data_IF_940899981479
#
_entry.id   IF_940899981479
#
_cell.length_a   1.000
_cell.length_b   1.000
_cell.length_c   1.000
_cell.angle_alpha   90.00
_cell.angle_beta   90.00
_cell.angle_gamma   90.00
#
_symmetry.space_group_name_H-M   'P 1'
#
loop_
_entity.id
_entity.type
_entity.pdbx_description
1 polymer ?
#
# COMPACT_ATOMS: atom_id res chain seq x y z
N UNK A 1 4.46 -38.19 17.07
CA UNK A 1 4.88 -37.48 15.97
C UNK A 1 4.22 -36.33 15.72
N UNK A 2 4.87 -35.17 16.83
CA UNK A 2 4.66 -33.85 16.81
C UNK A 2 4.29 -32.98 15.47
N UNK A 3 2.52 -32.59 14.97
CA UNK A 3 2.76 -31.74 14.34
C UNK A 3 2.89 -30.30 14.61
N UNK A 4 4.43 -29.82 13.81
CA UNK A 4 4.17 -28.05 14.00
C UNK A 4 3.41 -27.70 13.26
N UNK A 5 2.58 -26.98 14.05
CA UNK A 5 1.37 -26.19 12.90
C UNK A 5 2.49 -24.80 12.86
N UNK A 6 2.49 -24.59 11.57
CA UNK A 6 3.56 -23.40 11.11
C UNK A 6 2.76 -22.37 11.66
N UNK A 7 3.92 -21.41 12.23
CA UNK A 7 3.31 -19.76 12.46
C UNK A 7 2.70 -18.96 11.56
N UNK A 8 1.79 -18.55 10.93
CA UNK A 8 1.57 -17.48 10.64
C UNK A 8 0.88 -16.60 11.39
N UNK A 9 1.48 -15.25 11.69
CA UNK A 9 1.05 -14.27 12.12
C UNK A 9 -0.34 -13.89 11.87
N UNK A 10 -1.15 -14.16 12.13
CA UNK A 10 -2.50 -14.02 11.54
C UNK A 10 -2.93 -12.46 11.98
N UNK A 11 -2.59 -11.71 10.97
CA UNK A 11 -3.36 -9.90 11.56
C UNK A 11 -4.84 -10.11 11.44
N UNK A 12 -5.94 -9.32 11.03
CA UNK A 12 -7.31 -9.12 10.79
C UNK A 12 -7.27 -7.60 10.39
N UNK A 13 -8.25 -7.17 9.79
CA UNK A 13 -8.77 -6.04 9.27
C UNK A 13 -10.66 -5.62 9.66
N UNK A 14 -10.82 -4.80 10.19
CA UNK A 14 -12.08 -4.26 9.71
C UNK A 14 -12.10 -3.02 8.47
N UNK A 15 -13.49 -3.20 7.45
CA UNK A 15 -13.67 -2.52 6.48
C UNK A 15 -14.86 -1.51 6.95
N UNK A 16 -15.03 -0.06 6.71
CA UNK A 16 -15.97 0.39 7.04
C UNK A 16 -15.97 1.83 5.85
N UNK A 17 -17.55 2.71 6.01
CA UNK A 17 -17.00 3.82 5.09
C UNK A 17 -16.81 5.29 6.01
N UNK A 18 -15.84 6.06 5.27
CA UNK A 18 -15.88 6.91 6.79
C UNK A 18 -17.03 8.13 6.14
N UNK A 19 -16.93 9.65 6.76
CA UNK A 19 -17.71 10.59 6.14
C UNK A 19 -17.93 11.28 4.85
N UNK A 20 -17.00 10.62 4.05
CA UNK A 20 -17.32 11.07 3.10
C UNK A 20 -17.69 9.83 1.64
N UNK A 21 -18.06 8.58 2.08
CA UNK A 21 -18.66 7.73 1.96
C UNK A 21 -17.60 6.62 1.04
N UNK A 22 -16.25 7.00 1.32
CA UNK A 22 -15.11 6.20 0.93
C UNK A 22 -14.72 5.05 1.81
N UNK A 23 -14.55 4.34 1.49
CA UNK A 23 -13.89 2.53 1.85
C UNK A 23 -12.48 2.56 3.13
N UNK A 24 -12.78 2.88 3.98
CA UNK A 24 -11.79 2.36 4.60
C UNK A 24 -11.41 1.26 4.99
N UNK A 25 -9.91 0.82 5.53
CA UNK A 25 -9.65 0.01 6.57
C UNK A 25 -8.58 0.14 7.22
N UNK A 26 -9.26 -0.50 8.44
CA UNK A 26 -8.43 -0.70 9.97
C UNK A 26 -7.66 -2.07 10.02
N UNK A 27 -5.95 -1.81 10.21
CA UNK A 27 -5.56 -3.17 10.22
C UNK A 27 -5.39 -3.59 11.87
N UNK A 28 -5.81 -4.72 12.07
CA UNK A 28 -5.90 -5.31 13.16
C UNK A 28 -4.54 -6.23 13.78
N UNK A 29 -3.48 -5.50 14.22
CA UNK A 29 -2.51 -6.04 14.61
C UNK A 29 -2.18 -6.05 16.22
N UNK A 30 -2.96 -5.47 16.84
CA UNK A 30 -3.01 -5.23 18.56
C UNK A 30 -4.69 -5.25 19.28
N UNK A 31 -4.56 -5.07 20.27
CA UNK A 31 -6.06 -5.68 20.64
C UNK A 31 -6.04 -4.04 20.66
N UNK A 32 -7.62 -3.62 19.54
CA UNK A 32 -8.24 -2.72 19.64
C UNK A 32 -9.17 -2.30 20.11
N UNK A 33 -9.28 -1.43 20.32
CA UNK A 33 -10.15 -0.34 21.17
C UNK A 33 -10.94 0.21 20.38
N UNK A 34 -12.50 0.02 20.04
CA UNK A 34 -12.98 1.21 19.34
C UNK A 34 -14.15 1.91 19.97
N UNK A 35 -13.78 3.47 19.94
CA UNK A 35 -14.74 3.91 20.72
C UNK A 35 -14.65 5.59 19.81
N UNK A 36 -15.18 6.62 20.87
CA UNK A 36 -15.06 7.98 19.94
C UNK A 36 -14.15 8.66 20.66
N UNK A 37 -13.06 8.07 20.94
CA UNK A 37 -11.79 8.97 22.04
C UNK A 37 -10.31 8.41 21.99
N UNK A 38 -9.47 8.88 21.76
CA UNK A 38 -8.30 8.23 21.25
C UNK A 38 -7.28 7.71 21.84
N UNK A 39 -7.49 7.35 23.33
CA UNK A 39 -7.11 6.23 23.65
C UNK A 39 -7.80 6.02 25.47
N UNK A 40 -8.02 5.10 26.17
CA UNK A 40 -8.95 5.05 26.78
C UNK A 40 -8.71 6.17 28.40
N UNK A 41 -9.62 6.83 28.08
CA UNK A 41 -10.10 7.60 29.20
C UNK A 41 -10.72 6.74 30.46
N UNK A 42 -10.07 6.81 31.57
CA UNK A 42 -10.68 6.29 33.11
C UNK A 42 -11.84 6.97 33.12
N UNK A 43 -11.78 8.09 32.82
CA UNK A 43 -13.57 8.84 33.29
C UNK A 43 -14.54 7.80 32.20
N UNK A 44 -14.74 7.17 32.13
CA UNK A 44 -16.17 6.33 31.99
C UNK A 44 -16.93 6.80 33.19
N UNK A 45 -18.22 6.97 33.33
CA UNK A 45 -18.86 6.93 34.43
C UNK A 45 -19.38 5.96 34.56
N UNK A 46 -19.24 4.41 33.80
CA UNK A 46 -19.59 3.07 33.56
C UNK A 46 -18.59 2.27 33.78
N UNK A 47 -18.58 1.87 34.64
CA UNK A 47 -17.39 0.06 35.24
C UNK A 47 -17.12 -0.62 33.95
N UNK A 48 -16.46 -0.69 33.03
CA UNK A 48 -15.99 -1.04 31.84
C UNK A 48 -15.30 -2.55 32.52
N UNK A 49 -16.04 -3.64 31.32
CA UNK A 49 -15.82 -5.18 31.16
C UNK A 49 -14.21 -5.20 31.87
N UNK A 50 -13.39 -5.67 32.82
CA UNK A 50 -12.16 -5.82 33.52
C UNK A 50 -11.12 -6.59 31.49
N UNK A 51 -11.65 -6.94 30.48
CA UNK A 51 -10.89 -7.27 29.35
C UNK A 51 -10.54 -5.94 29.36
N UNK A 52 -11.09 -4.48 28.81
CA UNK A 52 -10.84 -3.35 28.97
C UNK A 52 -9.38 -3.15 28.59
N UNK A 53 -8.86 -3.67 30.13
CA UNK A 53 -6.53 -3.85 30.47
C UNK A 53 -6.28 -3.92 29.47
N UNK A 54 -7.19 -4.96 28.34
CA UNK A 54 -5.89 -5.84 27.35
C UNK A 54 -5.89 -4.58 26.32
N UNK A 55 -6.44 -3.40 26.39
CA UNK A 55 -7.17 -2.30 24.68
C UNK A 55 -5.01 -1.83 24.87
N UNK A 56 -4.79 -1.98 22.87
CA UNK A 56 -3.42 -1.58 23.34
C UNK A 56 -3.17 -0.27 22.35
N UNK A 57 -4.06 -0.24 21.52
CA UNK A 57 -4.41 0.69 20.28
C UNK A 57 -5.71 0.66 21.00
N UNK A 58 -6.04 2.28 19.97
CA UNK A 58 -7.65 2.77 19.92
C UNK A 58 -7.81 3.54 18.38
N UNK A 59 -8.55 2.83 18.02
CA UNK A 59 -9.34 3.37 16.74
C UNK A 59 -11.11 4.28 16.81
N UNK A 60 -10.45 5.61 16.48
CA UNK A 60 -11.68 6.58 16.35
C UNK A 60 -12.73 6.06 15.34
N UNK A 61 -13.91 5.68 15.81
CA UNK A 61 -15.06 5.46 14.98
C UNK A 61 -15.56 7.26 14.39
N UNK A 62 -15.02 7.87 13.73
CA UNK A 62 -15.63 9.07 13.27
C UNK A 62 -16.98 9.02 12.69
N UNK A 63 -18.29 8.77 12.76
CA UNK A 63 -19.25 9.23 11.87
C UNK A 63 -20.65 9.27 12.50
N UNK A 64 -20.54 8.91 13.84
CA UNK A 64 -21.87 8.26 15.08
C UNK A 64 -21.57 8.27 16.44
N UNK A 65 -21.85 9.71 16.65
CA UNK A 65 -22.35 10.18 17.96
C UNK A 65 -22.92 9.39 18.90
N UNK A 66 -23.99 7.92 18.31
CA UNK A 66 -24.35 7.62 19.70
C UNK A 66 -23.15 6.34 19.76
N UNK A 67 -21.95 6.32 18.82
CA UNK A 67 -21.02 5.33 19.70
C UNK A 67 -20.77 5.65 21.33
N UNK A 68 -20.25 4.75 21.82
CA UNK A 68 -19.75 5.24 22.98
C UNK A 68 -18.68 5.24 23.36
N UNK A 69 -17.86 6.01 24.18
CA UNK A 69 -16.61 6.44 24.35
C UNK A 69 -15.69 5.19 24.34
N UNK A 70 -16.27 4.26 24.98
CA UNK A 70 -15.30 3.32 25.02
C UNK A 70 -16.35 2.08 24.67
N UNK A 71 -16.73 1.67 23.27
CA UNK A 71 -18.07 1.15 22.64
C UNK A 71 -17.60 -0.66 22.59
N UNK A 72 -16.55 -1.09 21.89
CA UNK A 72 -16.01 -2.20 21.72
C UNK A 72 -14.75 -2.64 21.81
N UNK A 73 -14.30 -3.37 22.12
CA UNK A 73 -12.70 -3.93 22.28
C UNK A 73 -12.49 -5.14 21.36
N UNK A 74 -11.84 -5.49 20.64
CA UNK A 74 -11.22 -6.22 19.67
C UNK A 74 -10.17 -6.79 20.46
N UNK A 75 -10.25 -8.55 20.60
CA UNK A 75 -8.61 -9.20 21.77
C UNK A 75 -8.69 -10.77 20.34
N UNK A 76 -7.21 -10.32 20.31
CA UNK A 76 -6.79 -12.00 19.82
C UNK A 76 -6.51 -12.43 20.83
N UNK A 77 -7.20 -13.39 20.81
CA UNK A 77 -7.45 -15.15 22.00
C UNK A 77 -6.95 -16.07 21.06
N UNK A 78 -6.25 -16.77 21.62
CA UNK A 78 -5.27 -17.60 21.12
C UNK A 78 -5.14 -17.16 19.03
N UNK A 79 -5.77 -18.06 18.20
CA UNK A 79 -6.22 -18.05 16.89
C UNK A 79 -7.09 -17.36 16.28
N UNK A 80 -8.02 -16.66 17.44
CA UNK A 80 -9.53 -16.34 17.08
C UNK A 80 -9.50 -14.73 17.60
N UNK A 81 -10.15 -14.23 16.35
CA UNK A 81 -10.46 -12.50 16.73
C UNK A 81 -11.88 -12.59 17.84
N UNK A 82 -12.07 -11.69 18.72
CA UNK A 82 -13.50 -12.09 19.48
C UNK A 82 -12.90 -10.64 19.74
N UNK A 83 -14.66 -9.98 19.67
CA UNK A 83 -15.28 -9.16 20.01
C UNK A 83 -15.75 -8.75 21.10
N UNK A 84 -15.44 -7.71 22.07
CA UNK A 84 -15.84 -7.28 23.69
C UNK A 84 -17.06 -6.61 23.17
N UNK A 85 -18.06 -6.06 23.38
CA UNK A 85 -18.87 -4.96 24.32
C UNK A 85 -18.55 -3.88 25.66
N UNK A 86 -17.99 -3.21 25.49
CA UNK A 86 -17.51 -2.33 27.05
C UNK A 86 -18.80 -1.67 27.44
N UNK A 87 -19.73 -2.45 27.75
CA UNK A 87 -21.02 -1.85 28.21
C UNK A 87 -21.89 -0.36 27.30
N UNK A 88 -21.43 -0.60 26.29
CA UNK A 88 -22.17 0.24 25.06
C UNK A 88 -23.28 0.82 25.18
N UNK A 89 -23.76 1.93 25.27
CA UNK A 89 -25.20 2.80 25.53
C UNK A 89 -26.27 2.04 24.55
N UNK A 90 -25.47 2.03 23.46
CA UNK A 90 -26.41 1.36 22.28
C UNK A 90 -26.52 0.10 21.51
N UNK A 91 -25.23 -0.52 22.12
CA UNK A 91 -24.92 -1.94 21.54
C UNK A 91 -24.36 -2.35 20.92
N UNK A 92 -23.06 -3.50 20.74
CA UNK A 92 -23.08 -3.97 19.72
C UNK A 92 -23.75 -5.23 18.86
N UNK A 93 -23.40 -5.28 17.48
CA UNK A 93 -24.30 -6.27 16.64
C UNK A 93 -23.56 -6.89 16.05
N UNK A 94 -23.51 -8.51 16.18
CA UNK A 94 -22.88 -9.01 14.82
C UNK A 94 -23.65 -9.88 14.06
N UNK A 95 -23.82 -9.37 12.63
CA UNK A 95 -25.03 -10.18 11.54
C UNK A 95 -26.01 -9.77 12.25
N UNK A 96 -26.59 -8.66 12.99
CA UNK A 96 -28.01 -8.58 13.11
C UNK A 96 -27.91 -8.68 14.76
N UNK A 97 -27.59 -9.45 15.01
CA UNK A 97 -27.66 -10.41 16.33
C UNK A 97 -27.04 -9.21 17.19
N UNK A 98 -28.10 -8.88 18.66
CA UNK A 98 -27.10 -7.94 19.79
C UNK A 98 -26.33 -9.02 20.34
N UNK A 99 -25.08 -8.67 20.92
CA UNK A 99 -24.40 -9.15 22.14
C UNK A 99 -25.35 -8.71 23.41
N UNK A 100 -25.15 -9.52 24.11
CA UNK A 100 -25.32 -8.82 25.68
C UNK A 100 -24.44 -7.69 25.92
N UNK A 101 -24.82 -6.74 26.96
CA UNK A 101 -24.24 -5.95 27.64
C UNK A 101 -23.09 -6.28 28.59
N UNK A 102 -21.48 -6.10 27.66
CA UNK A 102 -20.31 -6.48 28.69
C UNK A 102 -20.25 -7.81 27.93
N UNK A 103 -20.63 -8.47 27.01
CA UNK A 103 -20.73 -9.91 26.31
C UNK A 103 -19.86 -9.96 25.32
N UNK A 104 -19.74 -10.99 24.81
CA UNK A 104 -18.71 -11.32 23.57
C UNK A 104 -18.99 -12.52 22.63
N UNK A 105 -18.16 -12.02 21.12
CA UNK A 105 -18.24 -12.98 20.45
C UNK A 105 -16.89 -13.17 19.50
N UNK A 106 -17.06 -14.62 19.14
CA UNK A 106 -15.73 -15.03 18.22
C UNK A 106 -16.20 -14.37 17.17
N UNK A 107 -15.39 -13.24 16.24
CA UNK A 107 -15.86 -13.39 14.93
C UNK A 107 -15.30 -13.94 13.97
N UNK A 108 -15.76 -14.19 12.48
CA UNK A 108 -15.18 -14.86 11.65
C UNK A 108 -15.51 -14.52 9.78
N UNK A 109 -14.95 -14.86 8.62
CA UNK A 109 -14.63 -13.84 7.92
C UNK A 109 -15.77 -13.62 7.14
N UNK A 110 -16.19 -12.25 7.21
CA UNK A 110 -17.69 -11.78 6.30
C UNK A 110 -18.40 -11.07 7.50
N UNK A 111 -18.44 -11.46 9.04
CA UNK A 111 -19.02 -10.83 9.80
C UNK A 111 -18.82 -8.77 9.99
N UNK A 112 -20.67 -8.59 9.34
CA UNK A 112 -21.07 -7.62 9.69
C UNK A 112 -21.20 -6.96 11.28
N UNK A 113 -20.32 -6.34 11.67
CA UNK A 113 -20.13 -5.91 12.91
C UNK A 113 -20.76 -4.39 13.14
N UNK A 114 -21.50 -4.09 13.88
CA UNK A 114 -22.36 -2.74 13.92
C UNK A 114 -22.17 -2.19 15.31
N UNK A 115 -21.70 -1.16 15.56
CA UNK A 115 -21.46 -0.71 16.64
C UNK A 115 -22.29 0.87 16.48
N UNK A 116 -23.31 1.00 17.27
CA UNK A 116 -24.33 1.72 17.35
C UNK A 116 -25.30 1.89 15.61
N UNK A 117 -24.47 2.53 15.13
CA UNK A 117 -25.03 2.82 13.84
C UNK A 117 -24.27 2.60 12.29
N UNK A 118 -23.15 2.13 13.06
CA UNK A 118 -21.95 2.49 12.26
C UNK A 118 -21.77 0.91 11.65
N UNK A 119 -21.90 -0.09 11.11
CA UNK A 119 -21.26 -0.68 10.20
C UNK A 119 -19.91 -0.74 9.70
N UNK A 120 -19.17 -2.20 10.34
CA UNK A 120 -17.96 -2.24 9.87
C UNK A 120 -17.91 -3.73 9.26
N UNK A 121 -17.10 -4.36 8.71
CA UNK A 121 -17.25 -5.61 7.84
C UNK A 121 -15.75 -5.95 8.56
N UNK A 122 -15.32 -7.48 9.34
CA UNK A 122 -14.53 -8.11 9.76
C UNK A 122 -14.04 -9.03 8.52
N UNK A 123 -12.85 -8.85 8.43
CA UNK A 123 -12.06 -9.73 7.22
C UNK A 123 -10.33 -10.18 7.84
N UNK A 124 -10.54 -11.41 8.38
CA UNK A 124 -9.24 -12.09 9.19
C UNK A 124 -9.20 -12.13 7.81
N UNK A 125 -7.57 -11.90 7.87
CA UNK A 125 -6.20 -11.31 6.97
C UNK A 125 -5.86 -13.19 6.59
N UNK A 126 -6.95 -13.89 6.00
CA UNK A 126 -6.49 -15.36 5.42
C UNK A 126 -6.05 -14.87 4.04
N UNK A 127 -4.78 -14.58 4.02
CA UNK A 127 -4.42 -15.38 2.36
C UNK A 127 -4.83 -14.31 1.48
N UNK A 128 -5.24 -13.11 1.51
CA UNK A 128 -4.91 -12.19 0.13
C UNK A 128 -4.02 -10.85 0.21
N UNK A 129 -2.65 -12.07 -0.30
CA UNK A 129 -1.62 -10.88 -0.88
C UNK A 129 -2.14 -9.46 -1.62
N UNK A 130 -2.80 -8.76 -0.52
CA UNK A 130 -3.07 -7.10 -1.25
C UNK A 130 -1.53 -6.80 -1.42
N UNK A 131 -1.39 -6.50 -3.08
CA UNK A 131 0.00 -5.52 -3.84
C UNK A 131 -0.69 -4.64 -4.20
N UNK A 132 0.01 -3.27 -3.59
CA UNK A 132 -0.34 -2.12 -4.21
C UNK A 132 0.20 -0.95 -4.88
N UNK A 133 0.52 -0.17 -5.86
CA UNK A 133 1.17 0.92 -6.63
C UNK A 133 0.57 1.56 -6.09
N UNK A 134 1.45 2.95 -6.15
CA UNK A 134 1.03 4.24 -6.42
C UNK A 134 2.13 4.67 -7.87
N UNK A 135 1.05 5.33 -8.50
CA UNK A 135 1.91 5.61 -9.63
C UNK A 135 1.90 7.38 -9.89
N UNK A 136 3.09 8.18 -10.02
CA UNK A 136 3.25 9.37 -10.06
C UNK A 136 3.93 10.08 -11.67
N UNK A 137 3.53 10.42 -11.86
CA UNK A 137 3.37 11.75 -13.10
C UNK A 137 3.91 12.91 -13.01
N UNK A 138 4.77 13.08 -13.45
CA UNK A 138 4.78 15.21 -13.35
C UNK A 138 5.45 15.28 -14.85
N UNK A 139 4.77 15.68 -15.81
CA UNK A 139 5.41 16.57 -16.77
C UNK A 139 6.51 17.71 -16.71
N UNK A 140 6.09 18.38 -15.50
CA UNK A 140 6.82 19.51 -15.19
C UNK A 140 7.32 20.73 -16.19
N UNK A 141 8.51 21.56 -16.27
CA UNK A 141 8.89 22.39 -17.18
C UNK A 141 10.34 22.55 -17.83
N UNK A 142 10.51 22.07 -19.02
CA UNK A 142 9.60 22.17 -19.88
C UNK A 142 8.64 20.63 -19.93
N UNK A 143 6.93 20.95 -20.03
CA UNK A 143 6.82 19.56 -20.17
C UNK A 143 6.70 18.68 -21.49
N UNK A 144 7.12 17.34 -20.27
CA UNK A 144 7.23 16.03 -21.05
C UNK A 144 5.78 15.85 -21.85
N UNK A 145 6.38 14.92 -22.94
CA UNK A 145 4.86 15.07 -23.54
C UNK A 145 4.32 13.25 -23.41
N UNK A 146 5.38 12.24 -23.41
CA UNK A 146 4.89 10.65 -22.51
C UNK A 146 4.69 10.62 -21.62
N UNK A 147 4.66 11.26 -20.28
CA UNK A 147 4.75 10.89 -18.46
C UNK A 147 3.06 10.26 -18.58
N UNK A 148 2.07 11.26 -19.30
CA UNK A 148 0.69 10.54 -19.51
C UNK A 148 0.74 9.01 -19.73
N UNK A 149 1.37 9.22 -20.87
CA UNK A 149 1.41 7.60 -21.49
C UNK A 149 1.92 6.40 -20.76
N UNK A 150 3.25 7.46 -19.92
CA UNK A 150 3.94 6.40 -19.05
C UNK A 150 3.08 5.70 -17.89
N UNK A 151 2.28 6.56 -17.25
CA UNK A 151 1.49 6.29 -16.13
C UNK A 151 0.30 5.46 -16.75
N UNK A 152 -0.71 5.90 -18.03
CA UNK A 152 -1.47 5.19 -18.13
C UNK A 152 -1.03 3.37 -18.36
N UNK A 153 0.16 3.34 -19.11
CA UNK A 153 0.34 1.98 -19.75
C UNK A 153 0.94 1.10 -18.61
N UNK A 154 1.55 1.92 -17.52
CA UNK A 154 1.50 0.98 -16.40
C UNK A 154 0.60 0.93 -15.41
N UNK A 155 -0.40 1.68 -15.29
CA UNK A 155 -1.47 1.59 -14.39
C UNK A 155 -2.26 0.23 -15.68
N UNK A 156 -2.38 0.29 -16.55
CA UNK A 156 -2.76 -1.18 -17.83
C UNK A 156 -2.60 -2.24 -17.07
N UNK A 157 -1.09 -2.63 -17.12
CA UNK A 157 -0.46 -3.68 -16.91
C UNK A 157 -0.26 -3.85 -15.84
N UNK A 158 -0.44 -3.10 -14.72
CA UNK A 158 -0.69 -3.47 -12.97
C UNK A 158 -1.74 -4.05 -12.64
N UNK A 159 -2.53 -2.94 -13.22
CA UNK A 159 -4.27 -3.52 -12.70
C UNK A 159 -4.79 -4.66 -13.55
N UNK A 160 -4.35 -5.24 -14.47
CA UNK A 160 -4.17 -6.90 -15.42
C UNK A 160 -4.05 -7.57 -14.60
N UNK A 161 -3.13 -7.25 -13.38
CA UNK A 161 -2.78 -9.01 -12.76
C UNK A 161 -3.42 -9.24 -11.64
N UNK A 162 -4.00 -9.95 -11.45
CA UNK A 162 -4.64 -10.71 -10.79
C UNK A 162 -4.51 -9.97 -9.30
N UNK A 163 -2.95 -10.16 -8.96
CA UNK A 163 -2.77 -9.84 -7.28
C UNK A 163 -2.17 -7.95 -7.37
N UNK A 164 -2.82 -7.25 -8.03
CA UNK A 164 -3.15 -5.84 -8.10
C UNK A 164 -4.67 -5.23 -8.06
N UNK A 165 -6.14 -6.11 -8.54
CA UNK A 165 -6.87 -5.64 -8.70
C UNK A 165 -7.42 -4.68 -7.66
N UNK A 166 -7.62 -3.41 -8.10
CA UNK A 166 -8.13 -2.11 -8.38
C UNK A 166 -7.13 -1.75 -6.70
N UNK A 167 -5.79 -1.92 -6.62
CA UNK A 167 -5.29 -1.37 -5.46
C UNK A 167 -3.76 -0.39 -6.48
N UNK A 168 -4.40 -0.09 -7.61
CA UNK A 168 -3.57 0.83 -8.24
C UNK A 168 -3.65 2.32 -8.26
N UNK A 169 -3.05 3.36 -7.35
CA UNK A 169 -3.54 4.62 -7.54
C UNK A 169 -2.62 5.07 -8.03
N UNK A 170 -2.98 6.51 -8.50
CA UNK A 170 -1.99 7.48 -9.37
C UNK A 170 -2.54 8.74 -9.06
N UNK A 171 -1.31 9.33 -9.13
CA UNK A 171 -1.28 11.07 -8.94
C UNK A 171 -0.41 11.75 -10.35
N UNK A 172 -1.10 12.47 -11.14
CA UNK A 172 -0.82 13.03 -12.04
C UNK A 172 -0.98 14.59 -11.97
N UNK A 173 0.00 15.14 -12.88
CA UNK A 173 -0.13 16.95 -13.19
C UNK A 173 0.12 17.67 -11.92
N UNK A 174 -1.47 18.34 -11.97
CA UNK A 174 -1.43 19.33 -10.59
C UNK A 174 -1.73 18.26 -9.38
N UNK A 175 -2.13 17.39 -9.49
CA UNK A 175 -2.61 16.21 -8.29
C UNK A 175 -1.21 15.47 -7.69
N UNK A 176 -0.14 15.44 -8.78
CA UNK A 176 1.23 15.44 -7.83
C UNK A 176 1.67 15.89 -7.47
N UNK A 177 0.87 16.43 -6.27
CA UNK A 177 2.10 17.12 -4.78
C UNK A 177 2.84 16.45 -4.20
N UNK A 178 4.01 16.93 -3.52
CA UNK A 178 4.55 16.64 -2.45
C UNK A 178 3.43 15.86 -1.24
N UNK A 179 2.57 16.79 -0.83
CA UNK A 179 1.54 16.26 0.24
C UNK A 179 0.47 15.50 -0.10
N UNK A 180 0.37 15.32 -1.06
CA UNK A 180 -0.51 14.19 -1.80
C UNK A 180 0.14 13.02 -1.49
N UNK A 181 1.03 12.81 -2.49
CA UNK A 181 2.13 11.80 -2.44
C UNK A 181 2.09 11.32 -0.84
N UNK A 182 2.69 12.06 -0.07
CA UNK A 182 3.13 11.31 1.37
C UNK A 182 1.63 10.91 1.68
N UNK A 183 0.68 11.92 1.76
CA UNK A 183 -0.49 11.35 2.42
C UNK A 183 -1.08 9.92 1.55
N UNK A 184 -0.53 9.66 0.45
CA UNK A 184 -1.57 8.26 0.18
C UNK A 184 0.04 6.89 0.40
N UNK A 185 1.23 7.50 0.32
CA UNK A 185 2.17 6.17 1.23
C UNK A 185 1.53 6.27 2.14
N UNK A 186 1.41 7.29 3.36
CA UNK A 186 1.22 6.82 4.69
C UNK A 186 -0.38 6.01 4.98
N UNK A 187 -1.92 6.59 3.86
CA UNK A 187 -2.49 5.39 3.37
C UNK A 187 -2.48 3.85 3.69
N UNK A 188 -1.34 3.65 2.48
CA UNK A 188 -0.89 2.60 2.67
C UNK A 188 0.02 1.83 3.53
N UNK A 189 0.95 2.71 3.96
CA UNK A 189 0.93 2.26 5.14
C UNK A 189 0.16 1.78 6.63
N UNK A 190 -0.95 1.77 6.57
CA UNK A 190 -2.23 1.70 7.10
C UNK A 190 -2.57 0.32 7.32
N UNK A 191 -2.29 0.00 6.03
CA UNK A 191 -3.17 -1.66 4.66
C UNK A 191 -2.01 -2.49 4.75
N UNK A 192 -0.91 -2.42 4.66
CA UNK A 192 0.08 -2.89 4.29
C UNK A 192 0.49 -4.18 5.09
N UNK A 193 1.01 -5.41 4.58
CA UNK A 193 1.30 -6.68 5.86
C UNK A 193 2.72 -6.70 5.35
N UNK A 194 3.26 -7.43 6.53
CA UNK A 194 4.89 -8.28 5.74
C UNK A 194 4.71 -9.01 4.58
N UNK A 195 3.42 -9.60 4.44
CA UNK A 195 3.71 -10.28 2.98
C UNK A 195 3.02 -9.74 1.58
N UNK A 196 2.58 -8.17 1.89
CA UNK A 196 2.08 -7.10 0.84
C UNK A 196 3.67 -7.01 0.11
N UNK A 197 3.49 -7.08 -1.15
CA UNK A 197 4.29 -5.75 -2.35
C UNK A 197 3.94 -4.55 -2.37
N UNK A 198 4.71 -3.77 -2.21
CA UNK A 198 4.22 -2.41 -2.85
C UNK A 198 5.04 -1.67 -3.94
N UNK A 199 4.54 -1.08 -5.00
CA UNK A 199 5.49 -0.84 -5.71
C UNK A 199 4.84 0.85 -6.08
N UNK A 200 6.46 2.05 -5.89
CA UNK A 200 6.32 3.35 -5.81
C UNK A 200 6.69 3.77 -7.19
N UNK A 201 6.06 3.89 -8.52
CA UNK A 201 6.37 4.35 -9.55
C UNK A 201 6.82 5.71 -9.69
N UNK A 202 7.55 6.58 -10.38
CA UNK A 202 7.66 7.89 -10.76
C UNK A 202 8.06 8.27 -11.86
N UNK A 203 7.74 8.82 -13.00
CA UNK A 203 8.08 9.28 -13.98
C UNK A 203 7.63 11.16 -13.93
N UNK A 204 8.93 11.63 -14.70
CA UNK A 204 8.83 12.86 -14.59
C UNK A 204 10.53 13.62 -14.73
N UNK A 205 10.68 14.64 -14.46
CA UNK A 205 11.83 15.55 -14.31
C UNK A 205 12.41 15.14 -13.13
N UNK A 206 14.21 15.33 -12.42
CA UNK A 206 14.41 15.16 -11.15
C UNK A 206 15.74 15.89 -11.81
N UNK A 207 16.64 16.26 -10.31
CA UNK A 207 17.70 16.64 -9.94
C UNK A 207 18.46 16.09 -8.97
N UNK A 208 19.56 16.26 -8.58
CA UNK A 208 20.60 15.92 -7.50
C UNK A 208 19.67 16.16 -6.00
N UNK A 209 18.58 16.96 -5.83
CA UNK A 209 18.37 17.20 -4.44
C UNK A 209 16.47 16.17 -4.21
N UNK A 210 16.36 15.75 -5.95
CA UNK A 210 14.96 15.08 -5.49
C UNK A 210 14.05 14.84 -7.04
N UNK A 211 13.01 14.27 -7.03
CA UNK A 211 12.36 13.88 -8.02
C UNK A 211 11.31 15.52 -8.25
N UNK A 212 11.08 16.08 -9.43
CA UNK A 212 10.44 17.17 -9.35
C UNK A 212 8.53 17.02 -9.63
N UNK A 213 8.33 17.38 -8.17
CA UNK A 213 6.83 17.07 -8.13
C UNK A 213 5.76 18.39 -8.61
N UNK A 214 4.81 18.55 -8.50
CA UNK A 214 4.09 19.87 -9.05
C UNK A 214 4.43 21.04 -8.30
N UNK A 215 4.23 20.92 -6.93
CA UNK A 215 4.82 22.21 -5.81
C UNK A 215 6.02 22.33 -5.86
N UNK A 216 6.80 21.16 -5.86
CA UNK A 216 8.38 21.39 -5.68
C UNK A 216 9.25 19.90 -6.03
N UNK A 217 9.91 19.54 -4.70
CA UNK A 217 11.08 18.42 -5.08
C UNK A 217 10.28 17.29 -4.14
N UNK A 218 10.05 16.31 -4.38
CA UNK A 218 9.84 15.25 -3.82
C UNK A 218 12.00 14.81 -2.77
N UNK A 219 11.77 14.57 -1.99
CA UNK A 219 13.86 14.25 -1.41
C UNK A 219 13.62 13.21 -1.53
N UNK A 220 14.83 12.44 -1.53
CA UNK A 220 15.29 10.83 -1.17
C UNK A 220 14.41 10.73 0.45
N UNK A 221 14.91 11.83 1.32
CA UNK A 221 14.49 11.89 3.04
C UNK A 221 13.07 11.68 2.66
N UNK A 222 12.07 12.59 2.00
CA UNK A 222 10.72 12.60 2.25
C UNK A 222 9.92 11.09 1.92
N UNK A 223 10.25 10.88 1.11
CA UNK A 223 10.11 9.20 0.66
C UNK A 223 10.17 8.35 1.27
N UNK A 224 11.71 8.07 1.65
CA UNK A 224 12.05 7.18 2.99
C UNK A 224 11.03 6.96 4.40
N UNK A 225 11.05 8.27 4.31
CA UNK A 225 10.64 8.58 5.84
C UNK A 225 9.19 8.26 6.05
N UNK A 226 8.58 7.87 4.77
CA UNK A 226 7.11 7.35 4.76
C UNK A 226 7.82 5.97 4.16
N UNK A 227 8.10 5.56 3.17
CA UNK A 227 8.14 4.28 2.75
C UNK A 227 8.67 3.39 3.95
N UNK A 228 9.54 3.57 5.23
CA UNK A 228 9.94 2.86 6.01
C UNK A 228 9.13 2.59 7.04
N UNK A 229 7.77 2.70 6.97
CA UNK A 229 6.31 2.14 7.13
C UNK A 229 5.60 1.51 7.13
N UNK A 230 5.59 1.36 5.76
CA UNK A 230 5.15 0.32 4.19
C UNK A 230 5.87 -1.29 4.96
N UNK A 231 4.99 -1.59 5.58
CA UNK A 231 5.50 -3.10 5.52
C UNK A 231 5.58 -4.26 4.10
N UNK A 232 6.25 -5.28 4.48
CA UNK A 232 6.66 -6.00 3.25
C UNK A 232 7.50 -6.04 2.31
N UNK A 233 7.68 -5.86 1.23
CA UNK A 233 8.31 -5.91 0.46
C UNK A 233 8.29 -4.66 -0.73
N UNK A 234 9.20 -3.65 -1.04
CA UNK A 234 9.16 -2.54 -1.59
C UNK A 234 10.43 -2.77 -2.72
N UNK A 235 9.29 -1.59 -4.63
CA UNK A 235 9.79 -1.83 -5.32
C UNK A 235 9.96 -0.61 -5.91
N UNK A 236 10.28 0.52 -6.12
CA UNK A 236 10.73 1.68 -6.55
C UNK A 236 11.81 2.16 -7.54
N UNK A 237 10.35 2.19 -8.29
CA UNK A 237 10.99 2.33 -9.91
C UNK A 237 10.76 3.91 -10.51
N UNK A 238 12.58 4.56 -11.06
CA UNK A 238 12.25 6.15 -11.15
C UNK A 238 12.42 6.46 -12.61
N UNK A 239 12.08 6.61 -13.41
CA UNK A 239 11.89 7.06 -14.80
C UNK A 239 12.12 8.67 -14.71
N UNK A 240 13.16 9.17 -14.33
CA UNK A 240 13.73 10.16 -13.71
C UNK A 240 14.94 10.96 -14.34
N UNK A 241 15.14 11.88 -14.57
CA UNK A 241 16.99 12.45 -14.77
C UNK A 241 17.72 12.40 -12.79
N UNK A 242 18.99 11.83 -12.52
CA UNK A 242 19.20 12.08 -11.42
C UNK A 242 19.06 11.02 -10.13
N UNK A 243 17.86 10.14 -11.45
CA UNK A 243 17.46 9.83 -10.02
C UNK A 243 18.41 8.57 -8.86
N UNK A 244 19.86 8.47 -9.10
CA UNK A 244 20.53 7.96 -8.66
C UNK A 244 20.66 8.49 -7.30
N UNK A 245 20.51 9.81 -7.05
CA UNK A 245 20.39 10.34 -5.37
C UNK A 245 19.63 9.35 -4.31
N UNK A 246 18.51 8.52 -5.05
CA UNK A 246 17.60 7.46 -4.20
C UNK A 246 18.27 6.68 -3.80
N UNK A 247 19.25 5.97 -4.43
CA UNK A 247 20.15 4.81 -4.33
C UNK A 247 20.29 4.79 -2.93
N UNK A 248 21.01 5.60 -1.90
CA UNK A 248 21.59 5.56 -0.56
C UNK A 248 20.18 5.98 0.61
N UNK A 249 20.39 5.88 1.81
CA UNK A 249 19.46 5.56 2.41
C UNK A 249 17.96 4.85 2.63
N UNK A 250 17.73 4.18 2.06
CA UNK A 250 16.85 2.68 1.62
C UNK A 250 16.45 2.14 2.68
N UNK A 251 15.75 1.13 3.03
CA UNK A 251 15.79 -0.02 4.05
C UNK A 251 16.24 -1.35 3.55
N UNK A 252 16.38 -2.53 4.01
CA UNK A 252 16.66 -3.59 3.54
C UNK A 252 15.54 -4.38 2.35
N UNK A 253 14.55 -3.93 2.97
CA UNK A 253 13.11 -4.75 1.76
C UNK A 253 12.79 -3.58 1.27
N UNK A 254 14.03 -2.77 0.39
CA UNK A 254 13.41 -1.71 -0.38
C UNK A 254 14.23 -1.87 -1.82
N UNK A 255 13.90 -2.43 -2.94
CA UNK A 255 14.80 -2.38 -3.82
C UNK A 255 14.54 -0.48 -4.98
N UNK A 256 15.00 -0.29 -5.48
CA UNK A 256 15.62 0.99 -6.31
C UNK A 256 15.72 0.25 -7.39
N UNK A 257 15.14 0.92 -8.31
CA UNK A 257 15.47 1.11 -10.01
C UNK A 257 15.46 2.16 -10.44
N UNK A 258 16.51 2.78 -10.95
CA UNK A 258 16.82 4.02 -11.02
C UNK A 258 17.38 4.10 -12.71
N UNK A 259 16.21 5.00 -13.26
CA UNK A 259 17.34 5.12 -14.89
C UNK A 259 17.64 6.52 -15.05
N UNK A 260 19.20 5.94 -15.31
CA UNK A 260 20.08 7.11 -15.54
C UNK A 260 20.25 7.10 -17.02
N UNK A 261 20.77 8.25 -17.48
CA UNK A 261 21.66 8.42 -19.03
C UNK A 261 22.90 8.59 -18.81
N UNK A 262 23.94 7.79 -19.40
CA UNK A 262 25.70 8.21 -19.19
C UNK A 262 25.74 9.85 -19.41
N UNK A 263 24.94 10.45 -20.06
CA UNK A 263 24.66 12.46 -19.97
C UNK A 263 24.05 12.97 -18.81
N UNK A 264 23.68 12.48 -17.87
CA UNK A 264 22.52 12.76 -16.91
C UNK A 264 21.28 13.00 -17.42
N UNK A 265 20.77 12.74 -18.70
CA UNK A 265 19.22 13.13 -18.89
C UNK A 265 18.90 11.77 -19.19
N UNK A 266 17.57 11.27 -18.79
CA UNK A 266 16.39 10.40 -20.14
C UNK A 266 15.81 11.08 -20.87
N UNK A 267 15.88 10.12 -22.06
CA UNK A 267 15.44 10.59 -23.43
C UNK A 267 13.95 9.79 -23.30
N UNK A 268 12.85 10.78 -23.86
CA UNK A 268 11.99 10.19 -24.18
C UNK A 268 12.15 9.29 -26.04
N UNK A 269 11.30 8.19 -26.12
CA UNK A 269 11.59 7.57 -27.47
C UNK A 269 10.37 7.50 -28.07
N UNK A 270 9.86 7.64 -29.27
CA UNK A 270 8.88 7.51 -29.98
C UNK A 270 8.58 5.48 -30.11
N UNK A 271 7.65 5.65 -29.71
CA UNK A 271 6.67 3.94 -30.00
C UNK A 271 6.19 4.13 -31.54
N UNK A 272 6.48 2.76 -31.66
CA UNK A 272 6.55 2.25 -33.56
C UNK A 272 4.88 2.60 -33.80
N UNK A 273 3.69 2.79 -32.66
CA UNK A 273 2.27 3.56 -32.73
C UNK A 273 2.14 5.30 -33.08
N UNK A 274 1.72 5.62 -34.88
CA UNK A 274 1.27 6.75 -35.01
C UNK A 274 -0.32 7.20 -34.76
N UNK A 275 -0.02 7.78 -33.29
CA UNK A 275 -1.56 8.11 -32.75
C UNK A 275 -2.09 9.56 -34.06
N UNK A 276 -3.23 9.96 -34.01
CA UNK A 276 -3.86 10.79 -34.91
C UNK A 276 -3.22 12.73 -34.93
N UNK A 277 -2.45 12.61 -33.42
CA UNK A 277 -1.97 13.51 -33.45
C UNK A 277 -0.68 13.60 -33.06
N UNK A 278 0.02 12.54 -33.86
CA UNK A 278 1.67 12.62 -33.40
C UNK A 278 2.20 11.48 -33.07
N UNK A 279 3.65 10.99 -32.49
CA UNK A 279 4.65 10.11 -32.51
C UNK A 279 3.70 9.41 -31.03
N UNK A 280 3.53 8.03 -30.13
CA UNK A 280 3.26 8.04 -29.25
C UNK A 280 4.75 7.50 -28.45
N UNK A 281 4.54 8.31 -27.40
CA UNK A 281 6.21 9.00 -26.69
C UNK A 281 6.21 8.19 -25.50
N UNK A 282 6.63 7.31 -25.17
CA UNK A 282 6.74 6.37 -24.15
C UNK A 282 8.28 6.43 -23.18
N UNK A 283 8.86 6.65 -21.86
CA UNK A 283 10.17 6.87 -21.09
C UNK A 283 10.90 4.94 -21.45
N UNK A 284 11.87 5.30 -21.77
CA UNK A 284 12.74 3.56 -22.13
C UNK A 284 12.68 3.13 -21.34
N UNK A 285 12.60 3.53 -19.64
CA UNK A 285 12.79 2.65 -18.58
C UNK A 285 11.41 2.16 -18.47
N UNK A 286 10.36 2.99 -18.57
CA UNK A 286 8.95 2.07 -18.60
C UNK A 286 8.79 1.66 -19.49
N UNK A 287 8.73 1.27 -20.87
CA UNK A 287 8.74 0.81 -21.94
C UNK A 287 9.58 -0.80 -21.60
N UNK A 288 10.52 -0.82 -20.61
CA UNK A 288 11.20 -2.20 -20.71
C UNK A 288 10.58 -2.87 -19.60
N UNK A 289 10.08 -2.00 -18.57
CA UNK A 289 9.67 -2.51 -17.45
C UNK A 289 8.42 -2.83 -17.86
N UNK A 290 7.39 -2.90 -18.54
CA UNK A 290 6.07 -3.40 -18.76
C UNK A 290 6.50 -4.40 -20.00
N UNK A 291 7.41 -4.50 -20.83
CA UNK A 291 7.48 -5.43 -21.49
C UNK A 291 8.30 -7.06 -20.75
N UNK A 292 8.74 -6.48 -19.53
CA UNK A 292 9.26 -7.97 -18.79
C UNK A 292 7.88 -8.20 -17.94
N UNK A 293 6.96 -7.04 -17.19
CA UNK A 293 5.72 -7.59 -16.75
C UNK A 293 4.84 -8.21 -17.70
N UNK A 294 4.65 -7.54 -18.96
CA UNK A 294 3.90 -8.39 -19.85
C UNK A 294 4.50 -9.83 -19.94
N UNK A 295 5.83 -10.07 -20.45
CA UNK A 295 6.07 -11.50 -20.58
C UNK A 295 6.46 -12.24 -19.69
N UNK A 296 6.03 -12.22 -18.15
CA UNK A 296 6.57 -12.82 -16.69
C UNK A 296 4.99 -12.82 -15.69
N UNK A 297 4.64 -13.53 -16.16
CA UNK A 297 3.35 -14.09 -15.60
C UNK A 297 3.53 -14.51 -13.78
N UNK A 298 4.54 -14.60 -13.64
CA UNK A 298 5.41 -15.38 -12.32
C UNK A 298 6.21 -14.45 -11.76
N UNK A 299 7.46 -14.64 -11.01
CA UNK A 299 8.50 -13.97 -10.38
C UNK A 299 8.82 -12.82 -11.31
N UNK A 300 9.01 -11.66 -10.59
CA UNK A 300 10.09 -10.60 -11.44
C UNK A 300 11.49 -10.66 -10.97
N UNK A 301 12.28 -11.45 -12.09
CA UNK A 301 13.78 -11.36 -12.26
C UNK A 301 14.00 -10.46 -12.60
N UNK A 302 14.84 -9.85 -11.63
CA UNK A 302 15.89 -8.29 -11.52
C UNK A 302 16.89 -8.80 -12.54
N UNK A 303 17.75 -9.98 -12.75
CA UNK A 303 18.76 -10.14 -13.55
C UNK A 303 17.91 -10.27 -15.28
N UNK A 304 17.00 -11.08 -15.22
CA UNK A 304 16.06 -10.61 -16.58
C UNK A 304 15.96 -9.45 -16.84
N UNK A 305 15.32 -8.48 -15.91
CA UNK A 305 15.33 -6.81 -16.11
C UNK A 305 16.52 -6.39 -16.69
N UNK A 306 17.31 -6.47 -15.56
CA UNK A 306 18.74 -6.02 -16.36
C UNK A 306 19.37 -6.42 -17.48
N UNK A 307 19.28 -7.30 -18.17
CA UNK A 307 19.08 -7.87 -19.58
C UNK A 307 18.69 -7.09 -20.53
N UNK A 308 17.47 -7.28 -20.25
CA UNK A 308 16.68 -6.18 -21.09
C UNK A 308 17.16 -4.76 -21.32
N UNK A 309 17.29 -4.74 -20.20
CA UNK A 309 17.39 -3.04 -20.13
C UNK A 309 18.78 -2.36 -20.52
N UNK A 310 19.62 -3.67 -20.38
CA UNK A 310 21.21 -3.55 -21.04
C UNK A 310 20.78 -3.73 -22.81
N UNK A 311 19.56 -4.11 -23.76
CA UNK A 311 19.52 -4.03 -24.81
C UNK A 311 18.99 -2.39 -25.34
N UNK A 312 18.28 -1.64 -24.39
CA UNK A 312 18.48 -0.02 -24.04
C UNK A 312 19.60 0.55 -24.65
N UNK A 313 21.22 0.92 -25.24
CA UNK A 313 22.23 1.31 -24.93
C UNK A 313 21.96 2.66 -24.28
N UNK A 314 21.27 3.31 -24.10
CA UNK A 314 20.67 4.74 -23.37
C UNK A 314 20.67 4.69 -21.80
N UNK A 315 20.08 3.51 -21.02
CA UNK A 315 20.05 3.35 -20.13
C UNK A 315 21.59 2.65 -18.94
N UNK A 316 21.36 3.47 -18.03
CA UNK A 316 22.86 3.04 -16.84
C UNK A 316 21.78 2.08 -15.83
N UNK A 317 22.04 1.44 -15.09
CA UNK A 317 21.58 0.49 -14.17
C UNK A 317 22.29 0.85 -12.86
N UNK A 318 21.85 1.53 -11.93
CA UNK A 318 23.31 1.73 -10.82
C UNK A 318 22.08 0.54 -10.20
N UNK A 319 23.47 -0.69 -9.53
CA UNK A 319 22.81 -1.62 -8.48
C UNK A 319 22.20 -3.08 -9.05
N UNK A 320 22.68 -3.48 -10.03
CA UNK A 320 22.57 -4.98 -10.24
C UNK A 320 23.27 -6.17 -9.34
N UNK A 321 23.92 -5.58 -8.14
CA UNK A 321 24.39 -5.77 -7.40
C UNK A 321 23.50 -6.68 -5.53
N UNK A 322 22.45 -7.21 -6.30
CA UNK A 322 21.89 -7.73 -4.48
C UNK A 322 22.62 -9.44 -4.54
N UNK A 323 23.12 -9.32 -3.46
CA UNK A 323 23.60 -10.78 -2.54
C UNK A 323 21.93 -10.66 -2.00
N UNK A 324 20.74 -11.32 -3.13
CA UNK A 324 19.83 -11.88 -2.35
C UNK A 324 20.04 -13.20 -1.65
N UNK A 325 20.73 -13.04 -0.53
CA UNK A 325 21.15 -13.91 0.43
C UNK A 325 19.17 -13.81 1.01
N UNK A 326 18.48 -15.06 0.11
CA UNK A 326 17.11 -15.51 0.58
C UNK A 326 15.88 -14.81 0.38
N UNK A 327 15.77 -14.00 -0.75
CA UNK A 327 14.48 -13.95 -1.16
C UNK A 327 14.35 -13.20 -2.75
N UNK A 328 13.87 -13.76 -3.63
CA UNK A 328 13.24 -13.73 -4.86
C UNK A 328 11.78 -12.48 -4.57
N UNK A 329 11.66 -11.70 -5.64
CA UNK A 329 10.67 -11.03 -5.47
C UNK A 329 9.40 -12.03 -6.31
N UNK A 330 8.70 -12.49 -5.70
CA UNK A 330 7.67 -13.32 -6.03
C UNK A 330 6.07 -12.84 -6.57
N UNK A 331 6.29 -12.24 -7.40
CA UNK A 331 4.60 -12.18 -7.81
C UNK A 331 4.04 -13.32 -8.96
N UNK A 332 3.61 -14.26 -7.86
CA UNK A 332 3.32 -15.76 -7.96
C UNK A 332 1.92 -15.49 -7.19
N UNK A 333 1.12 -15.71 -8.37
CA UNK A 333 -0.24 -16.22 -8.23
C UNK A 333 -0.64 -17.41 -7.12
N UNK A 334 -0.84 -17.94 -6.23
CA UNK A 334 -1.16 -19.26 -5.80
C UNK A 334 -2.13 -20.10 -6.75
N UNK A 335 -1.21 -20.59 -7.88
CA UNK A 335 -1.47 -21.98 -8.81
C UNK A 335 -0.58 -22.72 -8.60
N UNK A 336 -0.15 -23.37 -7.59
CA UNK A 336 -0.36 -24.86 -8.31
C UNK A 336 -0.64 -26.16 -7.19
N UNK A 337 -1.03 -26.73 -7.16
CA UNK A 337 -2.52 -27.90 -7.10
C UNK A 337 -1.93 -28.39 -6.10
#
# INVERSE_FOLDING_TARGET
MSLQVAKTNGQASLVFRDLSGSKRRIILDKNTHLGRVPFPEHRSPRELPPVFKKAQIAVLVENDGHISRNHALLVREDEQWVLHDLNSLNGTRVNGESLPRGGERTLRSGDIIKIAHTPLVFSPHEGEIENFALLVGNPGFPPLRGIENDIDSMQDVLSDRKNFPGNVSTLSRDKATREAILNMLESFALIATNESSFVFYYAGHGGITGLSVFDGTLTPKDLYSRLVNIRGKKLVLLDSCHSSVFLDGRSSNTLVISGESPKGHLYEGPVSTMLSDGYYVQGYLTRAFIKLLRGNSGRINLKEIAAELEKYHKLRLHDVGVAVEGSTFSITSAIER
#
